data_IF_567074790915
#
_entry.id   IF_567074790915
#
_cell.length_a   1.000
_cell.length_b   1.000
_cell.length_c   1.000
_cell.angle_alpha   90.00
_cell.angle_beta   90.00
_cell.angle_gamma   90.00
#
_symmetry.space_group_name_H-M   'P 1'
#
loop_
_entity.id
_entity.type
_entity.pdbx_description
1 polymer ?
#
# COMPACT_ATOMS: atom_id res chain seq x y z
N UNK A 1 20.14 -1.98 10.36
CA UNK A 1 19.35 -2.30 10.17
C UNK A 1 19.02 -3.79 9.75
N UNK A 2 18.56 -4.51 10.68
CA UNK A 2 18.66 -5.84 10.07
C UNK A 2 17.03 -6.32 9.19
N UNK A 3 17.64 -7.10 8.16
CA UNK A 3 15.84 -7.51 7.24
C UNK A 3 15.83 -9.27 7.98
N UNK A 4 14.68 -9.34 7.90
CA UNK A 4 13.93 -10.85 8.05
C UNK A 4 14.73 -11.23 9.53
N UNK A 5 14.83 -10.61 10.33
CA UNK A 5 14.68 -10.53 11.91
C UNK A 5 14.00 -11.28 12.77
N UNK A 6 12.59 -10.26 12.51
CA UNK A 6 11.34 -10.24 13.23
C UNK A 6 10.59 -11.47 12.59
N UNK A 7 9.83 -12.40 13.75
CA UNK A 7 8.76 -13.19 13.39
C UNK A 7 7.47 -12.26 13.49
N UNK A 8 6.24 -12.54 12.56
CA UNK A 8 5.14 -11.68 12.13
C UNK A 8 4.36 -11.96 13.08
N UNK A 9 4.10 -12.99 13.87
CA UNK A 9 3.16 -13.24 14.52
C UNK A 9 3.78 -12.20 16.30
N UNK A 10 4.63 -11.92 16.27
CA UNK A 10 4.93 -11.12 17.42
C UNK A 10 4.68 -9.66 17.65
N UNK A 11 4.34 -9.31 16.14
CA UNK A 11 3.93 -7.97 16.17
C UNK A 11 2.77 -7.84 15.30
N UNK A 12 1.89 -8.68 14.50
CA UNK A 12 1.19 -8.31 13.86
C UNK A 12 -0.10 -10.15 14.08
N UNK A 13 -1.54 -9.48 14.58
CA UNK A 13 -2.47 -10.33 13.86
C UNK A 13 -3.14 -10.31 12.58
N UNK A 14 -3.23 -11.52 12.01
CA UNK A 14 -3.45 -11.77 10.94
C UNK A 14 -4.98 -11.81 10.86
N UNK A 15 -5.63 -10.62 9.78
CA UNK A 15 -6.87 -10.81 10.35
C UNK A 15 -7.60 -10.65 8.84
N UNK A 16 -8.37 -12.02 8.87
CA UNK A 16 -9.14 -12.81 8.40
C UNK A 16 -10.65 -12.48 7.62
N UNK A 17 -11.04 -12.68 6.50
CA UNK A 17 -12.33 -12.47 6.26
C UNK A 17 -13.25 -13.30 6.72
N UNK A 18 -14.26 -12.82 7.64
CA UNK A 18 -15.29 -12.79 7.83
C UNK A 18 -16.31 -12.81 7.57
N UNK A 19 -17.44 -13.52 7.03
CA UNK A 19 -19.01 -13.54 6.94
C UNK A 19 -19.29 -12.63 5.43
N UNK A 20 -19.53 -11.00 5.43
CA UNK A 20 -20.03 -10.29 4.48
C UNK A 20 -18.67 -9.46 4.16
N UNK A 21 -17.59 -9.47 4.34
CA UNK A 21 -16.13 -9.10 4.00
C UNK A 21 -16.29 -7.63 4.53
N UNK A 22 -17.11 -7.04 5.72
CA UNK A 22 -16.65 -5.78 6.25
C UNK A 22 -15.28 -6.22 7.15
N UNK A 23 -14.92 -4.87 7.70
CA UNK A 23 -13.92 -5.04 9.24
C UNK A 23 -14.11 -3.40 9.62
N UNK A 24 -14.72 -4.01 10.99
CA UNK A 24 -14.30 -2.65 12.11
C UNK A 24 -12.87 -2.02 12.10
N UNK A 25 -12.63 -0.65 11.96
CA UNK A 25 -11.31 -0.20 12.12
C UNK A 25 -11.72 0.28 13.36
N UNK A 26 -10.97 0.10 14.51
CA UNK A 26 -10.83 0.33 15.59
C UNK A 26 -9.94 1.95 15.79
N UNK A 27 -10.17 2.96 16.29
CA UNK A 27 -9.81 4.22 16.72
C UNK A 27 -7.96 3.83 17.12
N UNK A 28 -7.94 3.09 18.11
CA UNK A 28 -6.57 2.92 18.61
C UNK A 28 -5.89 1.65 17.77
N UNK A 29 -6.25 1.16 16.71
CA UNK A 29 -5.34 -0.07 15.89
C UNK A 29 -4.98 0.73 14.73
N UNK A 30 -3.76 0.07 14.05
CA UNK A 30 -3.15 0.31 13.17
C UNK A 30 -3.73 -0.94 11.79
N UNK A 31 -4.22 -1.03 10.56
CA UNK A 31 -4.16 -1.82 10.01
C UNK A 31 -3.26 -1.88 8.77
N UNK A 32 -2.88 -2.59 8.16
CA UNK A 32 -2.10 -3.16 6.76
C UNK A 32 -3.45 -3.94 5.89
N UNK A 33 -3.99 -3.45 4.89
CA UNK A 33 -4.81 -3.55 4.21
C UNK A 33 -3.79 -3.51 2.26
N UNK A 34 -4.66 -3.64 1.76
CA UNK A 34 -4.11 -3.76 0.02
C UNK A 34 -5.69 -3.32 -0.90
N UNK A 35 -4.73 -3.00 -2.05
CA UNK A 35 -6.40 -2.03 -2.78
C UNK A 35 -6.60 -3.17 -3.40
N UNK A 36 -8.19 -3.24 -3.94
CA UNK A 36 -8.13 -3.58 -4.71
C UNK A 36 -8.06 -3.59 -6.52
N UNK A 37 -7.60 -2.27 -6.67
CA UNK A 37 -7.10 -2.37 -7.88
C UNK A 37 -5.65 -2.41 -7.85
N UNK A 38 -5.14 -2.90 -9.23
CA UNK A 38 -3.44 -2.60 -9.80
C UNK A 38 -3.26 -1.54 -10.14
N UNK A 39 -2.23 -0.95 -9.46
CA UNK A 39 -1.94 0.35 -9.77
C UNK A 39 -0.95 0.57 -10.87
N UNK A 40 -0.73 1.19 -11.74
CA UNK A 40 0.36 1.52 -12.45
C UNK A 40 0.83 2.91 -12.81
N UNK A 41 2.26 3.26 -12.34
CA UNK A 41 2.70 4.69 -12.55
C UNK A 41 3.36 4.83 -13.63
N UNK A 42 3.29 5.70 -14.64
CA UNK A 42 3.93 5.47 -16.37
C UNK A 42 5.28 6.35 -15.66
N UNK A 43 6.52 5.89 -16.35
CA UNK A 43 7.81 6.29 -16.40
C UNK A 43 7.91 7.76 -16.06
N UNK A 44 7.26 8.85 -16.58
CA UNK A 44 7.37 10.23 -16.42
C UNK A 44 6.27 10.72 -15.63
N UNK A 45 5.90 9.70 -14.55
CA UNK A 45 4.80 10.17 -13.69
C UNK A 45 5.48 9.74 -12.35
N UNK A 46 5.39 10.53 -11.35
CA UNK A 46 4.91 10.14 -10.03
C UNK A 46 3.38 10.26 -9.26
N UNK A 47 3.04 9.31 -8.00
CA UNK A 47 1.98 9.71 -7.81
C UNK A 47 1.53 9.98 -6.55
N UNK A 48 0.83 10.31 -5.67
CA UNK A 48 0.70 10.29 -4.17
C UNK A 48 -0.70 10.07 -3.84
N UNK A 49 -0.84 9.00 -2.67
CA UNK A 49 -2.46 8.86 -2.28
C UNK A 49 -2.98 10.10 -1.49
N UNK A 50 -3.75 9.98 -1.58
CA UNK A 50 -4.25 11.11 -1.03
C UNK A 50 -6.08 11.05 -0.45
N UNK A 51 -6.45 11.23 1.31
CA UNK A 51 -7.27 10.44 1.39
C UNK A 51 -8.55 10.99 0.54
N UNK A 52 -9.52 10.18 0.58
CA UNK A 52 -10.73 10.30 -0.40
C UNK A 52 -11.71 10.84 0.50
N UNK A 53 -12.08 11.10 1.85
CA UNK A 53 -12.94 11.87 2.61
C UNK A 53 -11.88 11.76 4.00
N UNK A 54 -11.57 13.11 4.48
CA UNK A 54 -10.53 13.17 5.38
C UNK A 54 -11.37 12.98 6.71
N UNK A 55 -12.68 13.10 6.42
CA UNK A 55 -13.45 13.28 8.18
C UNK A 55 -13.61 11.62 8.39
N UNK A 56 -13.28 10.15 7.38
CA UNK A 56 -13.76 8.94 7.07
C UNK A 56 -12.71 8.32 8.08
N UNK A 57 -11.24 9.03 8.21
CA UNK A 57 -10.02 8.23 8.77
C UNK A 57 -9.04 9.01 7.88
N UNK A 58 -8.01 8.50 8.42
CA UNK A 58 -6.34 8.79 7.64
C UNK A 58 -5.98 7.30 7.12
N UNK A 59 -6.18 7.27 5.72
CA UNK A 59 -5.97 6.42 4.87
C UNK A 59 -4.74 6.88 4.16
N UNK A 60 -3.42 6.16 4.61
CA UNK A 60 -2.40 6.14 4.11
C UNK A 60 -1.51 4.91 2.97
N UNK A 61 -1.03 5.00 1.85
CA UNK A 61 -0.31 4.40 1.18
C UNK A 61 0.95 3.20 2.16
N UNK A 62 1.57 4.44 2.66
CA UNK A 62 3.19 4.91 3.70
C UNK A 62 2.91 5.53 3.45
N UNK A 63 3.73 5.87 4.96
CA UNK A 63 4.16 6.98 5.92
C UNK A 63 4.81 8.00 4.70
N UNK A 64 5.61 7.30 3.42
CA UNK A 64 6.21 7.86 2.44
C UNK A 64 5.14 8.75 1.16
N UNK A 65 4.11 8.53 1.64
CA UNK A 65 2.94 9.19 0.63
C UNK A 65 3.17 8.94 -1.55
N UNK A 66 4.49 8.62 -1.37
CA UNK A 66 4.38 9.00 -2.84
C UNK A 66 4.74 7.20 -3.39
N UNK A 67 4.02 6.98 -4.85
CA UNK A 67 4.49 6.03 -5.64
C UNK A 67 5.51 6.69 -6.79
N UNK A 68 6.30 5.88 -7.07
CA UNK A 68 7.64 6.06 -7.92
C UNK A 68 7.73 5.97 -9.31
N UNK A 69 7.90 7.01 -10.52
CA UNK A 69 7.91 6.53 -11.44
C UNK A 69 8.40 5.08 -12.02
N UNK A 70 7.48 3.73 -12.90
CA UNK A 70 7.87 2.99 -12.96
C UNK A 70 7.04 1.65 -11.66
N UNK A 71 6.10 2.16 -11.22
CA UNK A 71 5.41 0.98 -10.12
C UNK A 71 4.47 0.67 -10.70
N UNK A 72 4.59 -0.65 -10.43
CA UNK A 72 3.50 -1.89 -11.34
C UNK A 72 3.60 -1.85 -12.97
N UNK A 73 5.06 -0.80 -13.56
CA UNK A 73 5.18 -1.43 -14.61
C UNK A 73 5.15 -2.20 -15.15
N UNK A 74 4.67 -2.54 -16.63
CA UNK A 74 5.36 -4.01 -17.22
C UNK A 74 6.48 -4.62 -17.84
N UNK A 75 7.11 -3.18 -18.60
CA UNK A 75 8.37 -2.90 -19.05
C UNK A 75 9.63 -2.99 -17.89
N UNK A 76 9.21 -2.58 -16.76
CA UNK A 76 10.25 -2.84 -14.98
C UNK A 76 9.50 -4.24 -14.82
N UNK A 77 8.66 -5.28 -15.28
CA UNK A 77 8.61 -6.78 -14.77
C UNK A 77 7.38 -6.61 -13.87
N UNK A 78 6.25 -5.69 -14.21
CA UNK A 78 5.18 -5.82 -13.39
C UNK A 78 3.40 -5.96 -14.36
N UNK A 79 2.58 -6.42 -13.97
CA UNK A 79 1.13 -6.13 -14.53
C UNK A 79 0.21 -5.46 -13.93
N UNK A 80 0.76 -4.27 -13.28
CA UNK A 80 0.06 -3.66 -12.00
C UNK A 80 0.58 -4.29 -10.91
N UNK A 81 0.58 -3.08 -9.91
CA UNK A 81 0.97 -3.99 -8.41
C UNK A 81 -0.76 -3.24 -7.48
N UNK A 82 -0.60 -4.50 -6.89
CA UNK A 82 -1.85 -3.14 -5.20
C UNK A 82 -0.96 -2.80 -4.72
N UNK A 83 -1.47 -1.23 -4.09
CA UNK A 83 -0.95 -0.70 -3.21
C UNK A 83 -1.49 -1.07 -1.53
N UNK A 84 -0.03 -1.19 -1.52
CA UNK A 84 -0.34 -1.88 0.37
C UNK A 84 -0.79 -0.71 0.84
N UNK A 85 -1.72 -0.78 1.85
CA UNK A 85 -2.64 0.86 2.61
C UNK A 85 -2.23 0.26 4.29
N UNK A 86 -1.72 1.18 4.88
CA UNK A 86 -1.71 2.00 6.10
C UNK A 86 -2.92 2.51 6.32
N UNK A 87 -3.84 1.82 7.18
CA UNK A 87 -5.46 2.77 7.82
C UNK A 87 -5.00 2.75 9.21
N UNK A 88 -5.73 4.11 9.60
CA UNK A 88 -6.33 4.20 10.92
C UNK A 88 -7.93 4.86 10.94
N UNK A 89 -8.79 4.70 11.97
CA UNK A 89 -10.06 5.49 12.06
C UNK A 89 -9.73 6.34 13.18
N UNK A 90 -10.12 7.78 12.96
CA UNK A 90 -10.46 8.74 14.11
C UNK A 90 -11.04 8.58 15.13
N UNK A 91 -11.47 9.24 15.69
CA UNK A 91 -11.87 9.17 17.10
C UNK A 91 -13.54 8.49 17.08
N UNK A 92 -13.59 7.54 16.10
CA UNK A 92 -14.97 6.67 16.56
C UNK A 92 -14.51 5.61 15.58
N UNK A 93 -14.84 3.98 15.71
CA UNK A 93 -15.29 3.01 14.87
C UNK A 93 -15.54 3.33 14.00
N UNK A 94 -14.91 2.53 12.57
CA UNK A 94 -15.36 2.68 11.24
C UNK A 94 -16.00 1.51 10.57
N UNK A 95 -16.48 1.35 9.88
CA UNK A 95 -17.19 0.38 9.31
C UNK A 95 -16.43 0.19 7.76
N UNK A 96 -15.51 -0.61 7.50
CA UNK A 96 -15.15 -0.66 6.36
C UNK A 96 -15.86 -1.62 5.72
N UNK A 97 -16.17 -1.34 4.16
CA UNK A 97 -16.94 -2.26 3.42
C UNK A 97 -15.48 -2.57 2.15
N UNK A 98 -15.69 -4.24 1.42
CA UNK A 98 -15.07 -4.15 0.15
C UNK A 98 -15.69 -3.66 -0.77
N UNK A 99 -14.45 -3.08 -1.55
CA UNK A 99 -14.67 -2.27 -2.42
C UNK A 99 -14.91 -0.29 -1.89
N UNK A 100 -15.13 -0.33 -0.78
CA UNK A 100 -15.42 1.11 -0.78
C UNK A 100 -14.19 1.84 -1.22
N UNK A 101 -14.25 3.19 -0.98
CA UNK A 101 -13.16 4.01 -2.07
C UNK A 101 -12.74 4.53 -0.34
N UNK A 102 -11.01 4.27 -0.26
CA UNK A 102 -10.62 4.75 1.27
C UNK A 102 -9.62 6.17 0.49
N UNK A 103 -9.03 6.13 -0.97
CA UNK A 103 -7.95 7.37 -0.96
C UNK A 103 -8.21 7.45 -2.42
N UNK A 104 -7.57 8.40 -3.33
CA UNK A 104 -7.64 8.92 -4.61
C UNK A 104 -5.79 8.84 -4.59
N UNK A 105 -5.22 8.20 -5.80
CA UNK A 105 -3.79 8.78 -6.30
C UNK A 105 -4.32 9.82 -7.65
N UNK A 106 -3.19 10.51 -7.09
CA UNK A 106 -3.10 12.17 -7.73
C UNK A 106 -1.88 11.99 -8.26
N UNK A 107 -1.92 11.94 -10.14
CA UNK A 107 -0.61 11.78 -10.97
C UNK A 107 0.13 13.02 -11.01
N UNK A 108 1.52 13.10 -10.64
CA UNK A 108 2.38 14.62 -11.21
C UNK A 108 3.22 14.25 -12.19
N UNK A 109 3.63 14.99 -12.92
CA UNK A 109 4.28 14.79 -14.27
C UNK A 109 5.90 15.31 -13.82
N UNK A 110 6.57 14.52 -14.25
CA UNK A 110 8.22 14.27 -13.71
C UNK A 110 8.68 15.71 -14.68
N UNK A 111 9.59 16.16 -14.27
CA UNK A 111 10.40 17.04 -14.57
C UNK A 111 10.96 16.47 -15.97
N UNK A 112 11.40 15.80 -15.67
CA UNK A 112 12.51 14.14 -17.02
C UNK A 112 12.26 12.97 -16.55
N UNK A 113 12.37 11.99 -17.53
CA UNK A 113 12.69 10.59 -17.13
C UNK A 113 13.17 10.23 -16.18
N UNK A 114 13.31 9.39 -15.21
CA UNK A 114 14.14 8.99 -14.38
C UNK A 114 15.34 8.09 -14.70
N UNK A 115 16.81 8.35 -14.37
CA UNK A 115 17.29 7.11 -14.95
C UNK A 115 17.30 5.60 -14.24
N UNK A 116 17.13 5.83 -13.43
CA UNK A 116 16.02 4.09 -13.08
C UNK A 116 14.64 4.43 -12.68
N UNK A 117 14.08 3.34 -12.90
CA UNK A 117 12.55 2.95 -12.94
C UNK A 117 12.29 2.19 -11.63
N UNK A 118 11.52 2.34 -11.25
CA UNK A 118 10.27 1.24 -9.64
C UNK A 118 10.87 -0.29 -10.74
N UNK A 119 11.16 -1.26 -9.82
CA UNK A 119 11.08 -2.29 -10.84
C UNK A 119 12.29 -3.01 -11.39
N UNK A 120 12.86 -1.73 -12.08
CA UNK A 120 13.76 -2.30 -12.88
C UNK A 120 15.65 -2.48 -11.79
N UNK A 121 15.19 -2.17 -10.75
CA UNK A 121 16.69 -3.07 -10.30
C UNK A 121 16.48 -3.85 -8.94
N UNK A 122 17.30 -4.60 -8.72
CA UNK A 122 17.24 -5.31 -7.21
C UNK A 122 17.42 -4.68 -6.10
N UNK A 123 16.12 -4.56 -5.93
CA UNK A 123 16.10 -4.00 -4.66
C UNK A 123 14.20 -2.88 -4.22
N UNK A 124 13.28 -3.30 -5.41
CA UNK A 124 11.91 -3.08 -5.53
C UNK A 124 11.24 -3.68 -4.80
N UNK A 125 11.08 -3.40 -3.48
CA UNK A 125 10.06 -3.94 -2.39
C UNK A 125 8.74 -4.19 -2.29
N UNK A 126 7.99 -3.90 -3.39
CA UNK A 126 6.50 -3.60 -3.50
C UNK A 126 6.58 -3.80 -5.04
N UNK A 127 6.57 -4.71 -6.42
CA UNK A 127 6.43 -4.87 -6.97
C UNK A 127 6.46 -6.01 -7.36
N UNK A 128 4.95 -6.37 -7.91
CA UNK A 128 4.15 -7.64 -8.05
C UNK A 128 3.49 -7.98 -6.90
N UNK A 129 3.35 -7.92 -6.26
CA UNK A 129 2.63 -8.51 -4.81
C UNK A 129 1.50 -7.99 -4.05
N UNK A 130 0.90 -8.86 -3.51
CA UNK A 130 -0.28 -8.60 -2.99
C UNK A 130 0.41 -7.85 -1.16
N UNK A 131 -0.69 -8.30 -0.01
CA UNK A 131 -0.49 -7.69 1.26
C UNK A 131 0.99 -8.06 1.47
N UNK A 132 2.08 -7.61 1.65
CA UNK A 132 3.39 -7.80 2.38
C UNK A 132 3.92 -6.29 3.65
N UNK A 133 4.69 -7.14 4.08
CA UNK A 133 5.12 -6.10 5.59
C UNK A 133 6.35 -5.60 5.24
N UNK A 134 7.14 -4.79 5.91
CA UNK A 134 8.30 -4.18 6.06
C UNK A 134 9.64 -5.63 6.13
N UNK A 135 10.64 -4.86 5.75
CA UNK A 135 11.99 -5.83 4.92
C UNK A 135 12.36 -6.43 6.54
N UNK A 136 11.84 -6.31 7.37
CA UNK A 136 12.23 -6.65 9.30
C UNK A 136 11.77 -7.59 9.00
N UNK A 137 10.78 -8.23 8.66
CA UNK A 137 9.61 -9.30 9.05
C UNK A 137 10.30 -10.16 8.11
N UNK A 138 10.22 -11.67 8.78
CA UNK A 138 10.57 -12.78 7.75
C UNK A 138 9.45 -13.30 6.54
N UNK A 139 9.40 -13.68 5.70
CA UNK A 139 8.59 -14.08 5.41
C UNK A 139 7.65 -14.96 5.41
N UNK A 140 5.92 -14.72 5.71
CA UNK A 140 5.21 -15.87 5.81
C UNK A 140 5.45 -17.36 5.13
N UNK A 141 5.35 -17.95 6.04
CA UNK A 141 5.38 -19.35 5.27
C UNK A 141 4.10 -19.67 4.49
#
# INVERSE_FOLDING_TARGET
>A
DKRAAQDVVDFWEPLYKSGAGELVLDPDEFYILVSREAVHVPPLYAAEMTPFDPLVGEFRVHYAGFFDPGFGHSAAGGTGSRAVLEVRSHEVPFILDHGQIVGRLVYEHMLKRPQALYGTDLGSNYQAQGLKLSKHFRAAR
#
